data_IF_428657548544
#
_entry.id   IF_428657548544
#
_cell.length_a   1.000
_cell.length_b   1.000
_cell.length_c   1.000
_cell.angle_alpha   90.00
_cell.angle_beta   90.00
_cell.angle_gamma   90.00
#
_symmetry.space_group_name_H-M   'P 1'
#
loop_
_entity.id
_entity.type
_entity.pdbx_description
1 polymer ?
#
# COMPACT_ATOMS: atom_id res chain seq x y z
N UNK A 1 2.81 76.88 -70.47
CA UNK A 1 1.55 77.95 -70.09
C UNK A 1 0.63 77.55 -69.67
N UNK A 2 0.36 77.23 -68.41
CA UNK A 2 -1.46 77.44 -67.49
C UNK A 2 -2.15 76.23 -67.46
N UNK A 3 -2.86 75.17 -67.08
CA UNK A 3 -3.41 75.46 -64.99
C UNK A 3 -3.00 74.75 -64.22
N UNK A 4 -3.19 75.31 -63.34
CA UNK A 4 -3.46 74.21 -62.10
C UNK A 4 -5.00 74.42 -62.16
N UNK A 5 -6.14 73.37 -61.08
CA UNK A 5 -5.73 74.07 -59.58
C UNK A 5 -6.82 72.43 -59.04
N UNK A 6 -6.37 72.08 -57.71
CA UNK A 6 -7.07 72.00 -56.67
C UNK A 6 -8.18 70.51 -56.55
N UNK A 7 -7.41 70.12 -55.45
CA UNK A 7 -8.72 69.51 -54.33
C UNK A 7 -8.86 68.02 -54.16
N UNK A 8 -7.92 67.42 -53.00
CA UNK A 8 -8.65 66.57 -51.87
C UNK A 8 -9.19 65.96 -52.42
N UNK A 9 -9.11 64.13 -51.80
CA UNK A 9 -9.60 63.50 -50.88
C UNK A 9 -8.76 62.62 -50.15
N UNK A 10 -8.59 62.53 -48.65
CA UNK A 10 -8.43 61.25 -48.01
C UNK A 10 -8.88 60.06 -48.04
N UNK A 11 -8.50 59.22 -48.63
CA UNK A 11 -9.11 57.75 -48.31
C UNK A 11 -8.02 56.90 -47.70
N UNK A 12 -7.95 56.93 -46.25
CA UNK A 12 -8.03 56.19 -45.46
C UNK A 12 -9.38 54.90 -44.94
N UNK A 13 -9.21 53.98 -44.82
CA UNK A 13 -10.10 52.38 -45.14
C UNK A 13 -10.31 52.39 -46.40
N UNK A 14 -10.05 50.78 -46.43
CA UNK A 14 -10.50 49.52 -45.40
C UNK A 14 -9.26 48.29 -45.73
N UNK A 15 -8.46 48.47 -44.84
CA UNK A 15 -7.79 46.76 -45.08
C UNK A 15 -8.97 45.42 -44.50
N UNK A 16 -9.40 45.01 -45.52
CA UNK A 16 -10.23 43.52 -45.33
C UNK A 16 -9.40 43.19 -44.23
N UNK A 17 -9.62 43.00 -43.01
CA UNK A 17 -8.74 41.65 -42.03
C UNK A 17 -9.77 40.47 -42.23
N UNK A 18 -9.73 40.04 -43.18
CA UNK A 18 -10.52 38.32 -43.11
C UNK A 18 -10.43 37.63 -41.69
N UNK A 19 -11.58 38.09 -41.15
CA UNK A 19 -11.37 37.48 -39.77
C UNK A 19 -11.66 35.95 -39.54
N UNK A 20 -10.42 35.63 -39.38
CA UNK A 20 -10.17 34.13 -38.46
C UNK A 20 -10.95 33.35 -38.33
N UNK A 21 -12.50 33.11 -38.48
CA UNK A 21 -13.68 32.65 -37.76
C UNK A 21 -13.77 31.60 -38.81
N UNK A 22 -12.61 29.89 -38.19
CA UNK A 22 -12.99 29.19 -38.47
C UNK A 22 -12.10 28.08 -37.73
N UNK A 23 -11.56 28.11 -37.03
CA UNK A 23 -11.13 26.48 -36.42
C UNK A 23 -10.71 26.55 -34.87
N UNK A 24 -12.03 26.82 -34.48
CA UNK A 24 -12.15 26.57 -32.60
C UNK A 24 -13.84 25.83 -32.68
N UNK A 25 -14.63 25.49 -33.19
CA UNK A 25 -15.84 25.06 -32.48
C UNK A 25 -15.49 23.32 -32.45
N UNK A 26 -15.46 22.61 -33.56
CA UNK A 26 -14.96 21.53 -33.76
C UNK A 26 -13.95 20.63 -32.86
N UNK A 27 -12.81 21.19 -32.66
CA UNK A 27 -11.95 20.97 -31.50
C UNK A 27 -12.23 20.94 -30.05
N UNK A 28 -13.07 22.20 -29.75
CA UNK A 28 -13.41 22.27 -28.77
C UNK A 28 -14.60 21.52 -28.15
N UNK A 29 -15.24 20.88 -28.91
CA UNK A 29 -16.44 19.89 -28.81
C UNK A 29 -16.00 18.34 -28.80
N UNK A 30 -14.73 18.12 -29.67
CA UNK A 30 -14.03 16.60 -29.80
C UNK A 30 -13.02 16.33 -28.46
N UNK A 31 -12.41 17.89 -27.77
CA UNK A 31 -11.59 18.04 -26.70
C UNK A 31 -12.53 17.73 -25.34
N UNK A 32 -13.89 18.26 -25.54
CA UNK A 32 -14.83 17.92 -24.55
C UNK A 32 -15.17 16.50 -24.50
N UNK A 33 -15.49 15.71 -25.33
CA UNK A 33 -15.93 14.48 -25.76
C UNK A 33 -14.60 13.60 -24.86
N UNK A 34 -13.44 13.76 -25.53
CA UNK A 34 -12.60 12.94 -25.09
C UNK A 34 -12.09 13.73 -23.50
N UNK A 35 -12.80 14.53 -23.35
CA UNK A 35 -12.21 14.49 -21.69
C UNK A 35 -13.34 13.90 -20.66
N UNK A 36 -14.70 13.74 -21.46
CA UNK A 36 -15.85 13.14 -20.33
C UNK A 36 -15.26 11.59 -20.51
N UNK A 37 -14.26 11.21 -21.97
CA UNK A 37 -14.01 9.57 -21.70
C UNK A 37 -13.48 9.63 -20.74
N UNK A 38 -12.11 10.41 -20.67
CA UNK A 38 -11.25 10.10 -19.63
C UNK A 38 -11.55 10.00 -18.64
N UNK A 39 -12.74 10.76 -17.92
CA UNK A 39 -13.26 11.49 -16.80
C UNK A 39 -13.68 10.18 -16.25
N UNK A 40 -14.67 9.24 -17.15
CA UNK A 40 -14.99 8.20 -16.80
C UNK A 40 -14.04 6.80 -16.84
N UNK A 41 -13.19 6.90 -17.57
CA UNK A 41 -12.36 5.88 -18.06
C UNK A 41 -11.26 5.63 -16.09
N UNK A 42 -11.15 7.11 -16.18
CA UNK A 42 -10.75 7.29 -14.71
C UNK A 42 -11.23 6.73 -13.43
N UNK A 43 -12.27 6.90 -13.61
CA UNK A 43 -13.34 6.39 -12.30
C UNK A 43 -13.63 5.12 -12.46
N UNK A 44 -13.70 4.43 -13.69
CA UNK A 44 -13.53 2.48 -13.55
C UNK A 44 -12.22 2.43 -13.34
N UNK A 45 -10.90 3.06 -13.37
CA UNK A 45 -10.36 2.39 -13.36
C UNK A 45 -10.16 2.77 -11.38
N UNK A 46 -10.10 3.78 -11.08
CA UNK A 46 -10.22 3.75 -9.53
C UNK A 46 -11.15 2.59 -8.97
N UNK A 47 -12.41 2.58 -9.70
CA UNK A 47 -13.62 1.73 -8.88
C UNK A 47 -12.29 -0.04 -8.72
N UNK A 48 -11.81 -0.41 -10.01
CA UNK A 48 -10.93 -1.48 -9.68
C UNK A 48 -9.84 -1.27 -8.66
N UNK A 49 -9.61 -0.36 -8.93
CA UNK A 49 -8.10 -0.23 -7.94
C UNK A 49 -9.10 -0.57 -6.74
N UNK A 50 -10.10 0.24 -6.25
CA UNK A 50 -10.38 0.21 -5.15
C UNK A 50 -11.06 -1.34 -4.73
N UNK A 51 -11.38 -1.97 -5.08
CA UNK A 51 -11.97 -3.17 -5.64
C UNK A 51 -10.58 -4.42 -5.05
N UNK A 52 -9.76 -4.08 -5.82
CA UNK A 52 -8.66 -4.85 -5.54
C UNK A 52 -7.80 -5.02 -4.72
N UNK A 53 -7.70 -3.63 -4.01
CA UNK A 53 -6.85 -3.03 -2.97
C UNK A 53 -7.94 -3.57 -1.64
N UNK A 54 -9.51 -3.76 -1.36
CA UNK A 54 -10.10 -4.29 -0.36
C UNK A 54 -9.64 -5.59 0.06
N UNK A 55 -9.30 -5.51 1.27
CA UNK A 55 -9.34 -7.19 2.05
C UNK A 55 -10.54 -7.90 2.22
N UNK A 56 -10.36 -9.35 1.82
CA UNK A 56 -11.32 -9.94 1.89
C UNK A 56 -11.32 -10.76 3.23
N UNK A 57 -10.79 -11.04 4.30
CA UNK A 57 -10.44 -11.56 5.64
C UNK A 57 -10.87 -10.08 7.05
N UNK A 58 -10.61 -8.80 6.11
CA UNK A 58 -10.81 -7.52 7.35
C UNK A 58 -9.14 -7.42 7.41
N UNK A 59 -9.30 -5.76 7.29
CA UNK A 59 -7.74 -5.13 7.63
C UNK A 59 -7.39 -5.64 9.04
N UNK A 60 -6.20 -5.36 9.02
CA UNK A 60 -4.97 -5.95 9.92
C UNK A 60 -4.14 -5.10 10.16
N UNK A 61 -4.09 -4.16 9.18
CA UNK A 61 -3.12 -2.41 9.30
C UNK A 61 -2.95 -2.10 10.79
N UNK A 62 -1.82 -1.66 11.22
CA UNK A 62 -1.32 -0.91 12.25
C UNK A 62 -0.77 -2.01 13.40
N UNK A 63 -0.77 -1.55 14.36
CA UNK A 63 0.31 -1.95 15.66
C UNK A 63 -0.65 -2.70 16.42
N UNK A 64 0.29 -4.47 16.14
CA UNK A 64 -0.43 -5.45 17.25
C UNK A 64 0.06 -5.81 18.27
N UNK A 65 0.36 -6.58 19.39
CA UNK A 65 0.88 -6.93 20.36
C UNK A 65 1.70 -8.01 19.92
N UNK A 66 2.84 -8.21 20.09
CA UNK A 66 3.79 -9.53 20.20
C UNK A 66 4.10 -9.81 21.24
N UNK A 67 3.92 -11.38 21.23
CA UNK A 67 4.39 -12.05 22.78
C UNK A 67 5.04 -13.45 22.38
N UNK A 68 6.25 -13.19 23.09
CA UNK A 68 7.14 -14.89 23.24
C UNK A 68 7.18 -15.20 24.91
N UNK A 69 6.92 -16.51 24.67
CA UNK A 69 6.52 -17.37 25.79
C UNK A 69 7.35 -18.85 26.01
N UNK A 70 7.59 -19.06 26.49
CA UNK A 70 8.46 -20.48 26.74
C UNK A 70 8.25 -20.53 28.19
N UNK A 71 9.06 -22.16 28.52
CA UNK A 71 8.94 -22.33 29.73
C UNK A 71 9.34 -21.82 31.31
N UNK A 72 10.47 -20.43 30.91
CA UNK A 72 10.94 -19.51 31.86
C UNK A 72 10.43 -18.40 31.40
N UNK A 73 10.44 -17.51 31.19
CA UNK A 73 9.85 -16.26 30.26
C UNK A 73 8.91 -16.05 29.30
N UNK A 74 8.18 -14.91 29.50
CA UNK A 74 6.99 -14.56 28.69
C UNK A 74 7.40 -12.79 28.59
N UNK A 75 7.66 -12.33 27.39
CA UNK A 75 7.46 -11.00 27.11
C UNK A 75 6.96 -10.37 26.14
N UNK A 76 6.45 -9.05 26.06
CA UNK A 76 5.60 -8.44 25.12
C UNK A 76 6.66 -7.63 24.35
N UNK A 77 6.00 -7.08 23.04
CA UNK A 77 6.21 -6.02 22.43
C UNK A 77 4.86 -5.65 21.69
N UNK A 78 5.73 -5.47 20.71
CA UNK A 78 4.84 -5.10 19.01
C UNK A 78 5.37 -5.10 17.70
N UNK A 79 4.45 -5.76 16.91
CA UNK A 79 4.56 -5.93 15.70
C UNK A 79 3.68 -4.52 14.67
N UNK A 80 4.28 -4.23 13.77
CA UNK A 80 3.65 -3.12 12.86
C UNK A 80 3.05 -3.62 11.21
N UNK A 81 1.84 -3.79 11.40
CA UNK A 81 1.22 -4.15 10.14
C UNK A 81 1.05 -3.41 9.10
N UNK A 82 2.19 -2.96 8.20
CA UNK A 82 1.43 -1.90 7.10
C UNK A 82 1.01 -2.94 5.82
N UNK A 83 -0.08 -2.86 5.32
CA UNK A 83 -0.58 -3.01 4.36
C UNK A 83 0.34 -2.25 2.75
N UNK A 84 0.05 -3.52 2.07
CA UNK A 84 0.69 -3.72 0.95
C UNK A 84 0.12 -4.32 -0.42
N UNK A 85 -0.55 -4.66 0.23
CA UNK A 85 -1.89 -5.56 -1.25
C UNK A 85 -2.58 -6.17 -0.30
N UNK A 86 -3.70 -6.76 -0.97
CA UNK A 86 -4.95 -7.36 -0.58
C UNK A 86 -4.33 -8.78 0.45
N UNK A 87 -5.05 -8.38 1.91
CA UNK A 87 -4.35 -9.18 2.68
C UNK A 87 -2.61 -9.46 2.49
N UNK A 88 -2.12 -8.42 2.23
CA UNK A 88 -0.90 -8.76 2.69
C UNK A 88 -0.10 -8.01 3.28
N UNK A 89 0.76 -7.78 4.45
CA UNK A 89 1.12 -6.56 5.16
C UNK A 89 2.69 -6.84 5.13
N UNK A 90 3.34 -5.45 5.10
CA UNK A 90 5.10 -5.83 5.11
C UNK A 90 4.90 -5.92 6.71
N UNK A 91 5.35 -6.41 7.41
CA UNK A 91 5.93 -6.74 9.06
C UNK A 91 7.13 -5.99 9.61
N UNK A 92 7.03 -5.38 10.85
CA UNK A 92 8.19 -5.34 11.83
C UNK A 92 7.97 -5.06 13.12
N UNK A 93 8.31 -6.43 13.79
CA UNK A 93 8.26 -6.45 15.38
C UNK A 93 9.10 -6.67 15.86
N UNK A 94 9.19 -6.03 16.88
CA UNK A 94 10.21 -6.81 18.28
C UNK A 94 9.71 -6.95 19.93
N UNK A 95 10.44 -7.97 20.45
CA UNK A 95 9.85 -7.99 21.54
C UNK A 95 10.98 -8.24 22.75
N UNK A 96 11.26 -7.60 24.13
CA UNK A 96 12.61 -7.63 24.84
C UNK A 96 12.41 -7.58 26.26
N UNK A 97 12.93 -8.29 26.84
CA UNK A 97 13.22 -8.80 28.49
C UNK A 97 14.39 -8.10 29.01
N UNK A 98 15.27 -7.72 29.35
CA UNK A 98 16.54 -7.60 29.96
C UNK A 98 17.03 -7.88 28.75
N UNK A 99 18.31 -9.03 28.36
CA UNK A 99 18.96 -9.82 27.15
C UNK A 99 18.05 -10.50 26.48
N UNK A 100 16.84 -10.40 26.78
CA UNK A 100 16.07 -11.56 26.16
C UNK A 100 15.23 -10.68 25.05
N UNK A 101 15.48 -11.39 23.63
CA UNK A 101 14.69 -10.18 22.21
C UNK A 101 14.45 -11.38 21.40
N UNK A 102 13.06 -11.23 21.11
CA UNK A 102 12.55 -11.61 19.68
C UNK A 102 12.34 -10.38 18.71
N UNK A 103 12.73 -10.57 17.35
CA UNK A 103 12.32 -10.04 16.34
C UNK A 103 11.62 -10.74 15.09
N UNK A 104 11.28 -9.98 14.73
CA UNK A 104 10.28 -10.49 12.73
C UNK A 104 10.51 -9.44 12.11
N UNK A 105 11.07 -9.65 11.02
CA UNK A 105 10.85 -8.98 9.71
C UNK A 105 10.39 -9.62 8.17
N UNK A 106 9.27 -9.09 7.70
CA UNK A 106 9.08 -10.12 6.41
C UNK A 106 7.91 -9.75 5.89
N UNK A 107 6.90 -10.34 5.33
CA UNK A 107 5.67 -10.33 5.02
C UNK A 107 4.59 -11.04 5.45
N UNK A 108 3.58 -10.84 6.08
CA UNK A 108 2.60 -11.51 6.13
C UNK A 108 1.32 -11.46 5.00
N UNK A 109 1.16 -12.63 4.86
CA UNK A 109 0.29 -12.68 3.66
C UNK A 109 -1.16 -13.30 4.50
N UNK A 110 -2.86 -12.70 4.72
CA UNK A 110 -3.86 -13.63 5.46
C UNK A 110 -4.44 -14.56 4.37
N UNK A 111 -4.79 -15.47 4.32
CA UNK A 111 -4.91 -16.53 3.91
C UNK A 111 -6.42 -17.16 3.98
N UNK A 112 -7.01 -16.92 5.30
CA UNK A 112 -8.31 -17.12 6.29
C UNK A 112 -8.58 -16.73 7.45
N UNK A 113 -9.33 -16.09 8.08
CA UNK A 113 -9.54 -15.71 9.69
C UNK A 113 -8.59 -16.54 10.31
N UNK A 114 -7.83 -17.38 9.92
CA UNK A 114 -7.31 -18.13 11.27
C UNK A 114 -5.77 -18.52 10.74
N UNK A 115 -5.57 -18.13 9.64
CA UNK A 115 -3.91 -18.42 9.29
C UNK A 115 -3.53 -17.37 8.61
N UNK A 116 -1.99 -16.84 8.95
CA UNK A 116 -0.99 -15.82 8.25
C UNK A 116 -0.07 -16.61 8.20
N UNK A 117 0.57 -16.57 6.61
CA UNK A 117 1.17 -17.31 6.15
C UNK A 117 2.18 -15.96 6.16
N UNK A 118 3.40 -16.15 7.02
CA UNK A 118 5.02 -15.61 6.96
C UNK A 118 5.91 -15.84 6.48
N UNK A 119 6.65 -14.59 5.29
CA UNK A 119 8.00 -14.97 4.40
C UNK A 119 8.39 -13.88 5.13
N UNK A 120 9.96 -14.69 5.82
CA UNK A 120 10.58 -13.47 6.61
C UNK A 120 11.49 -14.19 7.78
N UNK A 121 12.46 -13.00 8.08
CA UNK A 121 13.22 -13.62 9.18
C UNK A 121 12.69 -13.65 10.46
N UNK A 122 12.97 -14.35 11.21
CA UNK A 122 12.67 -14.04 13.07
C UNK A 122 13.96 -14.62 13.59
N UNK A 123 14.07 -13.86 14.47
CA UNK A 123 15.53 -13.60 15.19
C UNK A 123 15.20 -13.73 16.38
N UNK A 124 15.85 -14.70 17.37
CA UNK A 124 15.83 -14.71 19.21
C UNK A 124 16.91 -14.66 19.41
N UNK A 125 17.47 -13.90 20.84
CA UNK A 125 18.14 -14.29 21.45
C UNK A 125 17.77 -14.79 22.79
N UNK A 126 17.14 -15.74 23.48
CA UNK A 126 16.98 -15.94 24.53
C UNK A 126 18.13 -16.80 25.58
N UNK A 127 18.23 -16.68 26.90
CA UNK A 127 19.40 -16.69 27.51
C UNK A 127 20.62 -16.94 27.04
N UNK A 128 20.73 -16.01 25.97
CA UNK A 128 22.54 -16.06 25.44
C UNK A 128 22.42 -16.82 24.41
N UNK A 129 21.41 -17.79 24.26
CA UNK A 129 21.29 -18.39 22.99
C UNK A 129 20.84 -17.93 21.96
N UNK A 130 21.46 -17.44 20.67
CA UNK A 130 20.99 -17.42 19.39
C UNK A 130 20.06 -18.13 18.27
N UNK A 131 18.71 -17.67 17.86
CA UNK A 131 18.00 -18.52 16.75
C UNK A 131 18.10 -17.61 15.92
N UNK A 132 17.72 -17.97 14.65
CA UNK A 132 17.32 -17.46 13.56
C UNK A 132 16.47 -18.63 12.64
N UNK A 133 15.45 -18.13 12.34
CA UNK A 133 14.45 -18.60 11.11
C UNK A 133 14.01 -17.84 9.95
N UNK A 134 14.52 -18.59 9.09
CA UNK A 134 13.88 -17.64 7.53
C UNK A 134 12.95 -18.50 6.38
N UNK A 135 12.97 -19.61 6.85
CA UNK A 135 11.81 -20.29 5.99
C UNK A 135 10.28 -19.63 6.53
N UNK A 136 9.62 -19.87 5.41
CA UNK A 136 8.04 -19.81 5.22
C UNK A 136 7.49 -20.52 6.82
N UNK A 137 6.48 -20.07 7.16
CA UNK A 137 5.77 -20.21 8.34
C UNK A 137 4.36 -19.77 8.27
N UNK A 138 3.45 -20.66 9.08
CA UNK A 138 2.21 -19.88 9.37
C UNK A 138 1.82 -19.70 10.80
N UNK A 139 1.21 -18.61 11.21
CA UNK A 139 0.80 -18.62 12.65
C UNK A 139 -0.93 -18.58 12.03
N UNK A 140 -1.16 -19.23 13.48
CA UNK A 140 -2.41 -20.35 13.30
C UNK A 140 -3.18 -19.78 14.52
N UNK A 141 -4.89 -19.87 13.98
CA UNK A 141 -5.55 -19.32 15.63
C UNK A 141 -6.46 -20.85 15.66
N UNK A 142 -5.73 -21.22 16.86
CA UNK A 142 -6.65 -22.54 17.27
C UNK A 142 -7.74 -22.01 17.93
N UNK A 143 -7.93 -20.95 18.43
CA UNK A 143 -9.64 -20.50 19.05
C UNK A 143 -9.22 -20.95 20.57
N UNK A 144 -7.95 -20.68 20.84
CA UNK A 144 -7.08 -20.96 22.59
C UNK A 144 -6.99 -19.14 22.97
N UNK A 145 -7.75 -18.26 22.40
CA UNK A 145 -7.30 -16.79 22.51
C UNK A 145 -7.73 -15.89 21.18
N UNK A 146 -7.71 -14.72 21.92
CA UNK A 146 -7.44 -13.74 20.60
C UNK A 146 -6.05 -13.69 20.01
N UNK A 147 -5.46 -14.12 19.53
CA UNK A 147 -3.79 -14.88 18.77
C UNK A 147 -3.85 -15.60 17.90
N UNK A 148 -2.86 -14.80 16.85
CA UNK A 148 -2.36 -16.00 15.46
C UNK A 148 -0.58 -16.71 16.56
N UNK A 149 -0.71 -17.79 16.51
CA UNK A 149 0.69 -18.35 17.20
C UNK A 149 1.54 -19.25 16.56
N UNK A 150 2.60 -19.03 16.23
CA UNK A 150 3.61 -19.83 15.80
C UNK A 150 4.46 -20.70 16.62
N UNK A 151 3.84 -21.60 16.90
CA UNK A 151 4.22 -23.43 17.12
C UNK A 151 4.77 -23.88 16.54
N UNK A 152 6.39 -23.94 16.69
CA UNK A 152 7.42 -24.92 15.47
C UNK A 152 8.77 -25.10 16.16
N UNK A 153 8.27 -26.44 17.51
CA UNK A 153 9.63 -26.92 17.80
C UNK A 153 10.26 -27.58 16.87
N UNK A 154 11.59 -27.00 16.35
CA UNK A 154 12.43 -27.80 15.22
C UNK A 154 13.47 -28.80 16.08
N UNK A 155 12.74 -30.17 16.23
CA UNK A 155 13.45 -31.28 17.33
C UNK A 155 14.69 -30.60 17.72
N UNK A 156 14.55 -30.51 18.66
CA UNK A 156 16.21 -30.67 20.10
C UNK A 156 16.83 -29.54 20.06
N UNK A 157 16.86 -28.71 18.91
CA UNK A 157 17.42 -27.54 18.50
C UNK A 157 16.92 -26.21 18.86
N UNK A 158 15.94 -25.75 19.85
CA UNK A 158 16.00 -24.53 20.67
C UNK A 158 15.16 -23.71 20.00
N UNK A 159 14.71 -23.66 18.93
CA UNK A 159 13.65 -22.68 17.99
C UNK A 159 12.08 -22.96 18.57
N UNK A 160 12.15 -21.68 19.21
CA UNK A 160 10.75 -21.29 19.75
C UNK A 160 9.33 -22.19 20.48
N UNK A 161 8.76 -21.70 21.45
CA UNK A 161 7.51 -22.83 22.04
C UNK A 161 6.28 -21.77 21.21
N UNK A 162 6.59 -20.73 22.03
CA UNK A 162 5.54 -19.58 21.27
C UNK A 162 5.19 -18.34 20.51
N UNK A 163 5.48 -18.31 19.53
CA UNK A 163 5.07 -16.53 19.40
C UNK A 163 3.69 -16.40 19.01
N UNK A 164 3.25 -15.42 19.66
CA UNK A 164 2.05 -14.50 19.36
C UNK A 164 1.88 -12.92 18.91
N UNK A 165 0.87 -13.09 17.55
CA UNK A 165 0.51 -12.08 17.10
C UNK A 165 -1.16 -12.15 17.47
N UNK A 166 -1.35 -11.08 18.69
CA UNK A 166 -2.39 -10.11 18.98
C UNK A 166 -3.41 -9.48 17.99
N UNK A 167 -4.68 -9.93 17.84
CA UNK A 167 -5.80 -9.02 17.34
C UNK A 167 -7.29 -8.53 17.93
#
# INVERSE_FOLDING_TARGET
>A
MNRCFLLFFVLLAVSCSENATGISSKNADSAKIIESINVVRTKFNDSIRILNQRNIWGDLSGRKTLTFTDDFVTFKGNVDFIKVDRDQYDVMGKAVSGKNKVSLSGVIRRVSDKHLNFEGRISQVINGKKFVRTRRTTFMDEGKGKFWRLQNKVNGEGFVEYIDIYY
#
